data_IF_259011931733
#
_entry.id   IF_259011931733
#
_cell.length_a   1.000
_cell.length_b   1.000
_cell.length_c   1.000
_cell.angle_alpha   90.00
_cell.angle_beta   90.00
_cell.angle_gamma   90.00
#
_symmetry.space_group_name_H-M   'P 1'
#
loop_
_entity.id
_entity.type
_entity.pdbx_description
1 polymer ?
#
# COMPACT_ATOMS: atom_id res chain seq x y z
N UNK A 1 -6.71 22.52 14.17
CA UNK A 1 -6.62 21.66 13.27
C UNK A 1 -5.17 21.17 13.23
N UNK A 2 -5.22 20.12 13.44
CA UNK A 2 -3.82 19.16 13.18
C UNK A 2 -3.86 18.77 11.80
N UNK A 3 -3.11 19.06 11.14
CA UNK A 3 -2.92 18.71 9.69
C UNK A 3 -1.45 18.30 9.69
N UNK A 4 -0.87 17.09 9.77
CA UNK A 4 0.72 16.47 9.60
C UNK A 4 0.94 15.90 8.45
N UNK A 5 2.26 16.44 7.93
CA UNK A 5 2.52 16.32 6.60
C UNK A 5 3.79 15.57 6.50
N UNK A 6 3.65 14.11 6.36
CA UNK A 6 5.62 13.59 5.86
C UNK A 6 5.89 13.13 5.03
N UNK A 7 7.09 13.70 4.52
CA UNK A 7 7.62 12.49 3.25
C UNK A 7 8.63 12.13 3.84
N UNK A 8 8.88 11.28 2.36
CA UNK A 8 10.12 10.20 2.83
C UNK A 8 10.44 10.35 0.89
N UNK A 9 12.22 10.22 0.72
CA UNK A 9 12.81 9.88 -0.58
C UNK A 9 13.76 9.06 -0.25
N UNK A 10 13.89 7.62 -1.07
CA UNK A 10 14.86 6.65 -0.97
C UNK A 10 14.53 5.96 0.93
N UNK A 11 13.41 5.74 0.90
CA UNK A 11 13.50 5.05 2.13
C UNK A 11 14.40 3.82 2.49
N UNK A 12 15.33 3.62 3.00
CA UNK A 12 15.60 2.10 3.40
C UNK A 12 15.21 2.03 4.56
N UNK A 13 14.17 0.65 4.48
CA UNK A 13 13.53 -0.19 5.56
C UNK A 13 14.41 -1.51 6.02
N UNK A 14 15.57 -1.45 5.25
CA UNK A 14 16.32 -2.86 5.43
C UNK A 14 16.63 -3.04 7.36
N UNK A 15 16.45 -2.48 8.05
CA UNK A 15 16.17 -2.46 9.36
C UNK A 15 14.78 -3.16 10.17
N UNK A 16 14.45 -3.27 9.84
CA UNK A 16 12.70 -3.51 9.34
C UNK A 16 12.64 -5.37 8.79
N UNK A 17 12.74 -5.67 10.47
CA UNK A 17 12.52 -7.14 10.71
C UNK A 17 11.84 -8.38 9.07
N UNK A 18 12.38 -8.70 8.43
CA UNK A 18 11.92 -9.22 7.54
C UNK A 18 11.04 -10.40 7.95
N UNK A 19 9.79 -10.49 7.10
CA UNK A 19 8.62 -11.66 7.46
C UNK A 19 9.22 -12.75 7.52
N UNK A 20 8.39 -13.28 8.47
CA UNK A 20 8.13 -14.97 8.85
C UNK A 20 8.20 -15.53 7.14
N UNK A 21 9.34 -16.26 6.78
CA UNK A 21 8.94 -17.31 5.52
C UNK A 21 8.16 -18.40 5.67
N UNK A 22 6.91 -17.60 5.47
CA UNK A 22 5.39 -19.12 5.50
C UNK A 22 5.02 -19.41 4.12
N UNK A 23 5.18 -20.33 3.90
CA UNK A 23 4.63 -21.53 2.52
C UNK A 23 2.83 -21.00 2.77
N UNK A 24 2.50 -20.36 1.62
CA UNK A 24 1.47 -20.01 1.83
C UNK A 24 0.89 -20.72 0.31
N UNK A 25 0.40 -21.98 0.70
CA UNK A 25 -0.59 -23.19 -0.04
C UNK A 25 -1.55 -22.85 -0.90
N UNK A 26 -2.19 -21.40 0.01
CA UNK A 26 -3.66 -20.67 -0.36
C UNK A 26 -3.22 -20.31 -1.44
N UNK A 27 -5.01 -20.01 -2.28
CA UNK A 27 -4.96 -18.91 -3.35
C UNK A 27 -5.19 -17.76 -2.44
N UNK A 28 -5.33 -17.39 -1.71
CA UNK A 28 -5.36 -16.03 -0.68
C UNK A 28 -4.06 -15.14 0.00
N UNK A 29 -4.01 -13.93 -0.24
CA UNK A 29 -2.84 -13.41 0.02
C UNK A 29 -2.57 -13.46 1.50
N UNK A 30 -1.39 -13.61 1.69
CA UNK A 30 -1.06 -13.67 3.44
C UNK A 30 -0.83 -12.20 3.61
N UNK A 31 -1.65 -11.66 5.25
CA UNK A 31 -1.39 -10.49 5.38
C UNK A 31 -0.39 -10.48 6.57
N UNK A 32 0.41 -9.55 6.74
CA UNK A 32 1.31 -9.38 7.29
C UNK A 32 1.48 -7.83 8.16
N UNK A 33 1.20 -7.75 9.72
CA UNK A 33 1.79 -6.60 10.16
C UNK A 33 2.38 -5.32 9.32
N UNK A 34 1.96 -3.87 8.71
CA UNK A 34 2.84 -3.37 8.61
C UNK A 34 3.81 -2.50 9.71
N UNK A 35 5.07 -2.62 9.63
CA UNK A 35 6.30 -2.53 10.43
C UNK A 35 7.26 -1.01 9.74
N UNK A 36 6.95 -0.52 8.35
CA UNK A 36 7.48 0.53 8.47
C UNK A 36 7.10 1.64 9.18
N UNK A 37 8.13 2.49 9.62
CA UNK A 37 7.75 3.67 10.32
C UNK A 37 6.86 4.98 9.51
N UNK A 38 7.42 4.87 8.62
CA UNK A 38 6.22 5.98 7.57
C UNK A 38 5.05 5.46 7.45
N UNK A 39 4.59 4.32 7.17
CA UNK A 39 3.38 3.54 6.68
C UNK A 39 2.76 3.55 8.15
N UNK A 40 3.33 3.16 9.52
CA UNK A 40 2.36 3.05 11.04
C UNK A 40 1.78 4.18 11.25
N UNK A 41 2.80 5.24 11.11
CA UNK A 41 2.07 6.66 11.48
C UNK A 41 0.91 6.79 11.06
N UNK A 42 -0.26 7.42 11.41
CA UNK A 42 -1.12 7.62 10.98
C UNK A 42 -1.93 6.63 10.05
N UNK A 43 -1.36 5.40 10.36
CA UNK A 43 -2.22 3.93 9.40
C UNK A 43 -3.60 3.78 9.79
N UNK A 44 -4.13 4.37 11.46
CA UNK A 44 -5.78 3.94 11.77
C UNK A 44 -6.25 4.96 10.70
N UNK A 45 -6.28 5.93 10.45
CA UNK A 45 -6.88 6.55 8.88
C UNK A 45 -6.79 6.29 7.33
N UNK A 46 -6.29 5.27 7.72
CA UNK A 46 -6.18 4.65 6.33
C UNK A 46 -6.75 3.21 6.07
N UNK A 47 -7.26 2.83 7.01
CA UNK A 47 -7.86 1.14 7.87
C UNK A 47 -9.01 1.95 7.16
N UNK A 48 -9.86 1.06 6.81
CA UNK A 48 -11.09 0.39 5.86
C UNK A 48 -11.23 -0.58 5.85
N UNK A 49 -12.32 -1.27 6.77
CA UNK A 49 -12.20 -2.77 6.84
C UNK A 49 -13.81 -3.33 5.86
N UNK A 50 -13.65 -3.86 5.52
CA UNK A 50 -14.28 -4.19 4.46
C UNK A 50 -14.99 -5.75 5.14
N UNK A 51 -16.36 -6.24 5.08
CA UNK A 51 -16.67 -7.67 5.81
C UNK A 51 -16.58 -7.41 7.22
N UNK A 52 -16.52 -6.55 8.03
CA UNK A 52 -16.85 -6.83 9.09
C UNK A 52 -18.06 -7.44 9.54
N UNK A 53 -18.47 -8.65 10.05
CA UNK A 53 -19.56 -9.17 10.93
C UNK A 53 -19.18 -9.65 11.81
N UNK A 54 -20.19 -9.13 12.91
CA UNK A 54 -19.97 -8.70 14.13
C UNK A 54 -19.23 -10.32 15.19
N UNK A 55 -19.42 -10.84 14.17
CA UNK A 55 -18.77 -12.48 14.86
C UNK A 55 -17.61 -12.72 14.09
N UNK A 56 -16.89 -12.40 13.08
CA UNK A 56 -15.21 -12.27 12.52
C UNK A 56 -14.46 -11.19 13.17
N UNK A 57 -13.23 -11.69 13.27
CA UNK A 57 -12.25 -10.32 13.80
C UNK A 57 -11.73 -9.24 12.95
N UNK A 58 -12.73 -8.53 12.59
CA UNK A 58 -11.98 -7.21 11.80
C UNK A 58 -10.33 -6.84 11.79
N UNK A 59 -9.82 -7.67 12.70
CA UNK A 59 -8.25 -7.79 12.42
C UNK A 59 -7.59 -8.19 10.83
N UNK A 60 -8.37 -8.73 9.85
CA UNK A 60 -7.69 -9.70 9.33
C UNK A 60 -6.97 -9.11 8.33
N UNK A 61 -6.78 -7.62 8.46
CA UNK A 61 -5.99 -7.20 7.18
C UNK A 61 -6.55 -6.94 6.45
N UNK A 62 -7.76 -7.33 5.97
CA UNK A 62 -8.58 -7.34 4.58
C UNK A 62 -9.39 -5.94 4.68
N UNK A 63 -8.68 -4.88 4.14
CA UNK A 63 -9.28 -3.83 3.87
C UNK A 63 -8.86 -3.40 2.37
N UNK A 64 -9.46 -2.15 1.76
CA UNK A 64 -9.54 -1.37 0.92
C UNK A 64 -8.03 -0.88 0.47
N UNK A 65 -7.54 -0.98 1.67
CA UNK A 65 -5.87 -0.70 0.99
C UNK A 65 -4.97 -1.32 2.15
N UNK A 66 -3.86 -1.42 1.50
CA UNK A 66 -2.92 -2.67 2.71
C UNK A 66 -1.40 -2.08 1.79
N UNK A 67 -0.52 -1.45 2.88
CA UNK A 67 0.80 -0.51 2.47
C UNK A 67 1.76 -1.32 2.17
N UNK A 68 1.40 -2.50 2.92
CA UNK A 68 2.52 -3.42 2.18
C UNK A 68 2.92 -3.58 0.58
N UNK A 69 1.88 -3.68 -0.08
CA UNK A 69 1.93 -4.05 -1.11
C UNK A 69 2.86 -2.59 -2.10
N UNK A 70 2.93 -1.73 -1.48
CA UNK A 70 4.04 -0.88 -2.04
C UNK A 70 5.58 -0.95 -1.23
N UNK A 71 6.34 -1.54 -2.45
CA UNK A 71 7.78 -1.74 -2.58
C UNK A 71 7.64 -3.44 -2.12
N UNK A 72 6.52 -4.15 -2.48
CA UNK A 72 6.41 -5.90 -2.20
C UNK A 72 7.55 -6.36 -3.36
N UNK A 73 8.26 -7.61 -3.32
CA UNK A 73 8.37 -8.48 -4.27
C UNK A 73 7.42 -8.10 -5.40
N UNK A 74 8.64 -8.11 -6.68
CA UNK A 74 8.44 -7.45 -7.81
C UNK A 74 7.44 -8.88 -8.29
N UNK A 75 6.11 -8.44 -9.34
CA UNK A 75 5.04 -9.14 -9.17
C UNK A 75 5.53 -10.49 -10.49
N UNK A 76 6.07 -10.16 -11.42
CA UNK A 76 6.68 -11.03 -12.34
C UNK A 76 7.81 -11.58 -12.31
N UNK A 77 8.47 -11.63 -10.45
CA UNK A 77 9.83 -12.48 -10.34
C UNK A 77 9.60 -13.87 -10.65
N UNK A 78 8.32 -14.53 -10.07
CA UNK A 78 8.00 -16.09 -10.21
C UNK A 78 8.02 -16.28 -11.30
N UNK A 79 7.38 -15.60 -12.68
CA UNK A 79 7.61 -15.75 -14.27
C UNK A 79 9.11 -15.76 -14.52
N UNK A 80 9.57 -14.58 -14.73
CA UNK A 80 10.73 -13.95 -15.74
C UNK A 80 12.09 -13.94 -14.14
N UNK A 81 11.54 -13.56 -13.29
CA UNK A 81 13.21 -13.69 -12.51
C UNK A 81 14.04 -14.99 -12.36
N UNK A 82 15.01 -14.69 -11.72
CA UNK A 82 16.02 -15.24 -11.15
C UNK A 82 16.72 -15.32 -9.61
N UNK A 83 17.68 -16.01 -9.15
CA UNK A 83 18.05 -15.87 -7.74
C UNK A 83 18.63 -14.57 -7.29
N UNK A 84 18.75 -13.64 -8.57
CA UNK A 84 19.45 -12.56 -8.31
C UNK A 84 18.82 -11.43 -8.55
N UNK A 85 17.03 -11.67 -9.09
CA UNK A 85 16.12 -10.68 -8.36
C UNK A 85 15.79 -10.39 -7.37
N UNK A 86 15.62 -8.96 -6.98
CA UNK A 86 15.44 -8.39 -5.71
C UNK A 86 14.14 -8.84 -5.08
N UNK A 87 14.08 -8.87 -3.82
CA UNK A 87 13.19 -9.72 -2.84
C UNK A 87 12.20 -8.29 -2.96
N UNK A 88 12.52 -7.22 -2.85
CA UNK A 88 11.29 -5.98 -2.90
C UNK A 88 11.98 -5.00 -3.68
N UNK A 89 10.83 -3.93 -4.12
CA UNK A 89 11.03 -3.14 -5.11
C UNK A 89 11.06 -2.08 -4.84
N UNK A 90 11.88 -1.24 -4.75
CA UNK A 90 12.51 0.09 -4.25
C UNK A 90 11.53 1.27 -4.36
N UNK A 91 11.24 1.92 -3.08
CA UNK A 91 10.17 3.25 -3.08
C UNK A 91 11.29 4.27 -3.27
N UNK A 92 10.94 4.99 -4.21
CA UNK A 92 11.78 6.26 -4.66
C UNK A 92 11.51 7.58 -3.93
N UNK A 93 10.16 7.41 -3.16
CA UNK A 93 9.66 8.45 -2.42
C UNK A 93 7.83 8.07 -2.18
N UNK A 94 7.79 8.91 -1.29
CA UNK A 94 6.24 8.57 -0.49
C UNK A 94 5.57 10.20 0.12
N UNK A 95 4.89 10.72 -0.06
CA UNK A 95 3.95 11.37 1.12
C UNK A 95 2.95 11.30 1.32
N UNK A 96 2.59 11.91 2.85
CA UNK A 96 1.66 11.50 3.26
C UNK A 96 0.98 12.89 4.16
N UNK A 97 -0.36 13.43 3.68
CA UNK A 97 -1.12 14.05 4.66
C UNK A 97 -1.84 13.46 5.53
N UNK A 98 -2.04 13.74 6.95
CA UNK A 98 -3.11 13.16 8.08
C UNK A 98 -3.57 13.91 8.68
N UNK A 99 -4.94 13.99 9.34
CA UNK A 99 -5.01 15.36 10.14
C UNK A 99 -6.82 15.33 10.75
N UNK A 100 -7.28 15.87 11.37
CA UNK A 100 -8.64 16.23 12.19
C UNK A 100 -8.79 17.80 11.51
N UNK A 101 -9.94 18.27 11.17
CA UNK A 101 -10.37 20.16 11.07
C UNK A 101 -11.26 19.78 12.29
N UNK A 102 -10.98 21.49 12.90
CA UNK A 102 -12.35 21.45 13.85
C UNK A 102 -13.75 21.04 13.94
N UNK A 103 -14.20 20.95 12.81
CA UNK A 103 -15.66 20.22 12.19
C UNK A 103 -15.69 18.80 12.53
N UNK A 104 -14.69 18.61 12.83
CA UNK A 104 -15.11 16.71 12.84
C UNK A 104 -14.83 16.22 11.58
N UNK A 105 -13.87 16.65 10.72
CA UNK A 105 -13.43 16.09 9.51
C UNK A 105 -12.20 15.89 9.13
N UNK A 106 -11.91 13.99 9.38
CA UNK A 106 -10.98 13.73 9.32
C UNK A 106 -10.59 13.00 7.90
N UNK A 107 -9.36 13.68 7.50
CA UNK A 107 -8.31 13.79 5.78
C UNK A 107 -7.53 12.58 6.20
N UNK A 108 -7.07 11.84 5.53
CA UNK A 108 -5.49 11.24 4.68
C UNK A 108 -5.44 11.31 3.52
N UNK A 109 -4.37 11.73 3.20
CA UNK A 109 -3.95 11.42 1.66
C UNK A 109 -2.67 10.69 1.64
N UNK A 110 -2.24 9.76 0.75
CA UNK A 110 -0.93 8.80 0.75
C UNK A 110 -0.57 9.19 -0.45
N UNK A 111 0.61 9.26 -1.24
CA UNK A 111 1.07 8.90 -2.31
C UNK A 111 2.74 8.75 -2.65
N UNK A 112 2.50 7.57 -3.30
CA UNK A 112 4.29 6.47 -3.45
C UNK A 112 4.25 6.27 -4.88
N UNK A 113 5.80 6.47 -4.87
CA UNK A 113 5.79 5.98 -6.08
C UNK A 113 7.29 4.78 -6.15
N UNK A 114 6.98 3.48 -6.70
CA UNK A 114 8.02 2.34 -6.71
C UNK A 114 8.85 2.54 -8.03
N UNK A 115 10.14 2.04 -8.02
CA UNK A 115 10.96 2.23 -9.08
C UNK A 115 10.22 1.18 -10.01
N UNK A 116 11.48 0.91 -10.97
CA UNK A 116 11.08 0.16 -12.01
C UNK A 116 12.03 -1.02 -12.30
N UNK A 117 11.60 -2.54 -12.34
CA UNK A 117 12.66 -3.65 -12.15
C UNK A 117 12.78 -4.06 -12.95
N UNK A 118 14.01 -4.40 -13.27
CA UNK A 118 14.10 -5.71 -14.83
C UNK A 118 14.81 -6.92 -14.11
N UNK A 119 14.33 -7.98 -14.51
CA UNK A 119 15.25 -9.22 -14.86
C UNK A 119 16.43 -9.58 -15.30
N UNK A 120 16.78 -10.88 -15.83
CA UNK A 120 17.28 -11.70 -16.90
C UNK A 120 16.95 -10.83 -17.85
N UNK A 121 17.77 -10.87 -19.22
CA UNK A 121 17.85 -9.94 -20.50
C UNK A 121 17.06 -8.29 -20.48
N UNK A 122 17.11 -8.20 -19.72
CA UNK A 122 16.05 -6.85 -19.70
C UNK A 122 14.43 -6.83 -19.41
N UNK A 123 14.00 -8.11 -19.36
CA UNK A 123 12.44 -8.10 -18.93
C UNK A 123 11.95 -7.45 -18.07
N UNK A 124 10.96 -6.72 -18.06
CA UNK A 124 10.57 -5.76 -16.68
C UNK A 124 9.91 -7.36 -15.68
N UNK A 125 10.35 -7.02 -14.33
CA UNK A 125 9.68 -7.82 -13.60
C UNK A 125 8.53 -6.96 -12.47
N UNK A 126 9.13 -5.64 -12.84
CA UNK A 126 8.18 -4.72 -11.69
C UNK A 126 8.37 -3.20 -12.48
N UNK A 127 6.91 -2.76 -13.33
CA UNK A 127 7.10 -1.30 -13.78
C UNK A 127 7.08 -0.36 -12.84
N UNK A 128 7.41 0.90 -13.08
CA UNK A 128 7.30 2.05 -12.22
C UNK A 128 5.96 2.30 -11.95
N UNK A 129 5.88 2.33 -10.59
CA UNK A 129 4.27 2.34 -10.01
C UNK A 129 4.13 3.36 -9.04
N UNK A 130 2.93 4.17 -9.55
CA UNK A 130 2.33 5.30 -8.45
C UNK A 130 1.68 4.62 -7.57
N UNK A 131 1.10 4.52 -6.21
CA UNK A 131 0.31 4.09 -5.46
C UNK A 131 -0.71 5.47 -4.70
N UNK A 132 -2.16 5.95 -4.77
CA UNK A 132 -2.49 6.86 -4.15
C UNK A 132 -3.66 6.48 -3.50
N UNK A 133 -3.75 7.24 -2.23
CA UNK A 133 -5.16 6.65 -1.48
C UNK A 133 -5.53 7.94 -0.89
N UNK A 134 -7.04 7.94 -1.22
CA UNK A 134 -7.21 9.14 -0.23
C UNK A 134 -8.69 8.70 0.80
N UNK A 135 -8.50 9.39 2.20
CA UNK A 135 -9.35 8.94 2.76
C UNK A 135 -10.38 10.46 3.51
N UNK A 136 -11.90 10.22 3.51
CA UNK A 136 -12.56 11.33 4.13
C UNK A 136 -13.26 10.50 4.98
N UNK A 137 -13.32 11.05 6.57
CA UNK A 137 -14.37 11.06 7.40
C UNK A 137 -15.13 11.86 8.08
N UNK A 138 -16.17 12.32 8.18
CA UNK A 138 -16.91 13.07 8.79
C UNK A 138 -17.61 12.51 10.11
N UNK A 139 -17.15 12.89 11.25
CA UNK A 139 -17.56 12.51 13.03
C UNK A 139 -19.22 13.42 12.64
N UNK A 140 -20.76 13.18 13.26
CA UNK A 140 -21.46 13.71 13.50
C UNK A 140 -21.69 13.62 15.10
N UNK A 141 -22.92 14.48 15.45
CA UNK A 141 -23.37 14.25 16.66
C UNK A 141 -22.54 14.24 18.04
N UNK A 142 -21.05 14.70 18.18
CA UNK A 142 -20.34 13.87 19.14
C UNK A 142 -19.41 12.80 18.75
N UNK A 143 -19.50 12.24 18.06
CA UNK A 143 -18.82 10.80 17.52
C UNK A 143 -20.37 9.58 17.54
N UNK A 144 -21.23 9.61 17.66
CA UNK A 144 -22.40 8.74 17.82
C UNK A 144 -22.58 8.44 16.55
N UNK A 145 -22.30 8.95 15.07
CA UNK A 145 -22.14 8.17 13.83
C UNK A 145 -21.31 9.29 12.80
N UNK A 146 -20.73 8.60 12.11
CA UNK A 146 -19.66 8.95 10.88
C UNK A 146 -20.22 8.53 9.40
N UNK A 147 -19.59 9.15 8.62
CA UNK A 147 -19.78 8.77 6.87
C UNK A 147 -18.56 8.93 6.71
N UNK A 148 -17.92 8.36 5.95
CA UNK A 148 -16.45 8.18 5.25
C UNK A 148 -16.86 7.80 3.92
N UNK A 149 -15.42 7.96 3.43
CA UNK A 149 -14.85 7.21 1.92
C UNK A 149 -13.37 7.12 2.03
N UNK A 150 -13.16 6.05 1.08
CA UNK A 150 -11.73 5.81 0.77
C UNK A 150 -11.89 5.19 -1.04
N UNK A 151 -10.58 6.10 -1.57
CA UNK A 151 -10.26 5.85 -2.60
C UNK A 151 -8.72 5.73 -2.97
N UNK A 152 -8.89 4.60 -4.08
CA UNK A 152 -7.47 3.81 -4.05
C UNK A 152 -6.95 3.79 -5.76
N UNK A 153 -5.48 4.02 -5.86
CA UNK A 153 -4.89 4.18 -7.06
C UNK A 153 -3.85 3.50 -7.18
N UNK A 154 -3.76 2.60 -8.55
CA UNK A 154 -2.96 2.28 -8.80
C UNK A 154 -2.37 2.41 -10.28
N UNK A 155 -1.20 3.18 -10.54
CA UNK A 155 -1.06 3.43 -11.78
C UNK A 155 0.64 2.99 -12.31
N UNK A 156 0.56 2.11 -13.32
CA UNK A 156 1.80 1.46 -13.90
C UNK A 156 2.49 2.39 -15.18
N UNK A 157 3.51 2.48 -15.66
CA UNK A 157 4.25 2.37 -16.15
C UNK A 157 4.25 0.93 -17.27
N UNK A 158 3.30 0.69 -17.97
CA UNK A 158 3.82 -0.56 -18.85
C UNK A 158 4.74 -0.36 -19.88
N UNK A 159 5.13 -2.01 -20.10
CA UNK A 159 5.76 -1.66 -21.46
C UNK A 159 5.59 -2.81 -22.22
N UNK A 160 5.93 -3.64 -23.13
CA UNK A 160 5.28 -4.58 -24.53
C UNK A 160 5.31 -5.99 -23.36
N UNK A 161 6.79 -6.09 -22.72
CA UNK A 161 7.03 -6.89 -22.21
C UNK A 161 6.04 -7.55 -20.15
N UNK A 162 5.65 -6.49 -19.47
CA UNK A 162 4.58 -6.54 -18.92
C UNK A 162 3.20 -6.37 -18.95
N UNK A 163 2.58 -5.49 -20.16
CA UNK A 163 1.34 -4.86 -20.46
C UNK A 163 0.34 -6.66 -20.75
N UNK A 164 0.51 -8.06 -21.18
CA UNK A 164 0.14 -8.61 -21.25
C UNK A 164 -0.23 -9.29 -19.70
N UNK A 165 0.49 -9.33 -18.69
CA UNK A 165 0.27 -9.88 -17.10
C UNK A 165 -0.37 -8.65 -16.24
N UNK A 166 0.11 -7.12 -16.44
CA UNK A 166 -0.19 -6.22 -15.56
C UNK A 166 -1.14 -4.91 -16.10
N UNK A 167 -2.07 -4.61 -15.71
CA UNK A 167 -2.87 -3.76 -15.60
C UNK A 167 -2.46 -2.46 -15.51
N UNK A 168 -3.00 -1.40 -16.48
CA UNK A 168 -1.93 -0.79 -16.32
C UNK A 168 -2.29 0.30 -15.23
N UNK A 169 -4.42 0.61 -14.82
CA UNK A 169 -4.77 1.53 -13.83
C UNK A 169 -5.42 0.37 -13.29
N UNK A 170 -5.59 0.55 -11.42
CA UNK A 170 -6.85 -0.22 -10.79
C UNK A 170 -7.16 1.12 -9.85
N UNK A 171 -8.19 1.10 -9.67
CA UNK A 171 -8.85 2.01 -8.90
C UNK A 171 -10.36 1.61 -7.80
#
# INVERSE_FOLDING_TARGET
SNLLVNATVNPDFGQVEADPSELNLSAFETFFEERRPFFVEGKGLFTFTVNCVVVVDCNTGEGLFYSRRIGRAPQLSDTYGDAASPAATKILGAAKLTGRLPNGFSIGVLDAVTDHVNGPGQTTLEPATNFAVVRGNQDFRGGEGSVGFIVTGVNRSLDPSSEPYLHRSAY
#
